data_IF_795036811704
#
_entry.id   IF_795036811704
#
_cell.length_a   1.000
_cell.length_b   1.000
_cell.length_c   1.000
_cell.angle_alpha   90.00
_cell.angle_beta   90.00
_cell.angle_gamma   90.00
#
_symmetry.space_group_name_H-M   'P 1'
#
loop_
_entity.id
_entity.type
_entity.pdbx_description
1 polymer ?
#
# COMPACT_ATOMS: atom_id res chain seq x y z
N UNK A 1 -7.25 -0.84 -13.01
CA UNK A 1 -7.48 -1.88 -12.12
C UNK A 1 -6.15 -1.67 -11.70
N UNK A 2 -4.90 -2.09 -11.94
CA UNK A 2 -3.27 -2.17 -12.19
C UNK A 2 -2.92 -1.23 -12.23
N UNK A 3 -2.01 -0.98 -11.27
CA UNK A 3 -1.13 0.48 -11.45
C UNK A 3 -1.56 1.67 -11.78
N UNK A 4 -2.64 2.24 -10.93
CA UNK A 4 -3.75 3.23 -10.40
C UNK A 4 -3.97 3.60 -8.57
N UNK A 5 -3.55 4.76 -8.59
CA UNK A 5 -4.05 5.19 -7.29
C UNK A 5 -4.58 6.64 -7.39
N UNK A 6 -5.48 6.85 -6.67
CA UNK A 6 -6.10 8.01 -5.97
C UNK A 6 -5.35 8.87 -5.72
N UNK A 7 -5.11 10.17 -6.31
CA UNK A 7 -3.97 11.30 -6.11
C UNK A 7 -5.13 12.00 -4.64
N UNK A 8 -5.03 12.23 -3.33
CA UNK A 8 -5.61 13.00 -2.49
C UNK A 8 -5.67 15.07 -3.03
N UNK A 9 -6.50 15.34 -3.06
CA UNK A 9 -6.21 17.15 -3.35
C UNK A 9 -6.73 17.96 -2.79
N UNK A 10 -6.47 18.93 -2.31
CA UNK A 10 -6.68 19.81 -1.05
C UNK A 10 -8.74 20.42 -1.47
N UNK A 11 -8.76 20.54 -3.11
CA UNK A 11 -10.10 20.79 -3.39
C UNK A 11 -10.83 19.33 -3.91
N UNK A 12 -10.71 18.83 -5.06
CA UNK A 12 -10.95 17.30 -5.65
C UNK A 12 -9.54 16.22 -5.93
N UNK A 13 -9.69 15.16 -5.67
CA UNK A 13 -9.20 14.01 -5.74
C UNK A 13 -8.50 13.93 -7.59
N UNK A 14 -7.76 13.30 -7.83
CA UNK A 14 -7.72 12.48 -9.10
C UNK A 14 -7.20 11.25 -9.04
N UNK A 15 -7.41 10.83 -10.04
CA UNK A 15 -6.91 9.06 -10.38
C UNK A 15 -5.48 9.67 -11.38
N UNK A 16 -4.30 8.75 -10.72
CA UNK A 16 -3.15 8.46 -11.90
C UNK A 16 -3.22 6.95 -12.36
N UNK A 17 -3.05 6.64 -13.03
CA UNK A 17 -2.74 5.53 -14.23
C UNK A 17 -1.35 5.69 -14.68
N UNK A 18 -0.63 4.85 -14.02
CA UNK A 18 1.01 4.48 -14.38
C UNK A 18 1.30 3.06 -15.25
N UNK A 19 0.20 1.98 -15.69
CA UNK A 19 0.37 1.19 -16.28
C UNK A 19 0.11 1.55 -18.20
N UNK A 20 0.56 2.60 -18.42
CA UNK A 20 0.31 3.34 -19.77
C UNK A 20 1.92 4.24 -19.49
N UNK A 21 2.18 4.54 -18.47
CA UNK A 21 3.96 4.98 -18.67
C UNK A 21 4.95 4.31 -19.86
N UNK A 22 6.10 5.43 -19.97
CA UNK A 22 7.28 4.71 -20.78
C UNK A 22 8.08 3.39 -20.26
N UNK A 23 7.52 3.42 -18.23
CA UNK A 23 8.09 2.13 -17.87
C UNK A 23 7.10 1.21 -17.00
N UNK A 24 6.53 0.36 -17.67
CA UNK A 24 5.55 -0.23 -17.06
C UNK A 24 6.30 -0.48 -15.30
N UNK A 25 5.39 -0.23 -14.48
CA UNK A 25 5.54 -0.72 -12.62
C UNK A 25 5.56 -2.25 -12.70
N UNK A 26 6.49 -2.78 -12.21
CA UNK A 26 7.27 -4.00 -12.13
C UNK A 26 6.88 -4.74 -10.67
N UNK A 27 6.23 -3.80 -9.71
CA UNK A 27 6.58 -4.03 -8.12
C UNK A 27 5.12 -3.81 -7.70
N UNK A 28 5.04 -4.40 -6.49
CA UNK A 28 3.58 -4.83 -5.29
C UNK A 28 4.72 -3.85 -4.38
N UNK A 29 3.53 -2.96 -3.73
CA UNK A 29 3.27 -2.72 -2.51
C UNK A 29 3.18 -3.69 -1.41
N UNK A 30 3.72 -4.29 -0.25
CA UNK A 30 3.57 -5.26 0.70
C UNK A 30 3.57 -4.52 2.03
N UNK A 31 2.63 -4.84 3.00
CA UNK A 31 1.85 -3.77 4.07
C UNK A 31 1.93 -4.83 4.95
N UNK A 32 2.44 -4.40 5.93
CA UNK A 32 2.88 -5.36 7.49
C UNK A 32 3.40 -4.25 8.31
N UNK A 33 2.58 -4.50 9.78
CA UNK A 33 2.87 -4.10 10.98
C UNK A 33 3.50 -2.63 10.86
N UNK A 34 2.20 -1.90 9.84
CA UNK A 34 2.50 -0.35 9.36
C UNK A 34 3.37 0.10 8.90
N UNK A 35 4.28 -0.70 8.49
CA UNK A 35 5.54 -1.15 7.34
C UNK A 35 5.13 -0.75 6.01
N UNK A 36 5.69 -0.07 4.81
CA UNK A 36 5.37 -0.38 4.02
C UNK A 36 6.99 -1.00 2.65
N UNK A 37 6.37 -1.79 2.56
CA UNK A 37 7.70 -2.54 1.33
C UNK A 37 7.81 -2.62 -0.22
N UNK A 38 8.44 -2.26 -0.67
CA UNK A 38 8.46 -2.25 -2.86
C UNK A 38 9.06 -3.94 -2.66
N UNK A 39 8.01 -4.66 -3.23
CA UNK A 39 8.54 -6.01 -3.67
C UNK A 39 8.49 -5.86 -5.17
N UNK A 40 9.40 -6.07 -6.51
CA UNK A 40 9.72 -6.53 -7.41
C UNK A 40 8.78 -7.73 -7.90
N UNK A 41 8.16 -8.39 -8.48
CA UNK A 41 7.43 -9.25 -9.05
C UNK A 41 8.11 -9.69 -10.25
N UNK A 42 9.46 -8.79 -11.39
CA UNK A 42 9.73 -9.54 -12.17
C UNK A 42 11.29 -9.75 -11.91
N UNK A 43 11.73 -10.51 -12.17
CA UNK A 43 12.93 -10.95 -12.36
C UNK A 43 14.52 -9.26 -12.99
N UNK A 44 15.41 -9.66 -13.15
CA UNK A 44 16.38 -8.40 -13.76
C UNK A 44 16.42 -8.68 -15.45
N UNK A 45 15.86 -10.02 -15.58
CA UNK A 45 16.03 -10.57 -17.20
C UNK A 45 14.33 -10.19 -17.65
N UNK A 46 13.63 -9.34 -16.78
CA UNK A 46 12.10 -9.38 -17.28
C UNK A 46 11.29 -10.54 -17.17
N UNK A 47 11.34 -11.63 -16.76
CA UNK A 47 10.52 -12.66 -16.62
C UNK A 47 10.27 -12.50 -15.37
N UNK A 48 8.78 -13.20 -15.37
CA UNK A 48 8.05 -13.17 -13.86
C UNK A 48 8.75 -13.94 -12.83
N UNK A 49 8.61 -13.51 -11.47
CA UNK A 49 9.30 -14.25 -10.66
C UNK A 49 7.66 -15.29 -10.44
N UNK A 50 8.91 -17.16 -9.93
CA UNK A 50 7.93 -17.81 -9.60
C UNK A 50 7.19 -17.82 -7.98
N UNK A 51 6.31 -18.88 -7.73
CA UNK A 51 5.59 -18.29 -6.71
C UNK A 51 6.89 -18.99 -5.31
N UNK A 52 7.45 -19.70 -5.37
CA UNK A 52 8.61 -20.25 -4.64
C UNK A 52 9.57 -18.54 -4.16
N UNK A 53 9.68 -18.03 -5.20
CA UNK A 53 10.85 -16.73 -5.45
C UNK A 53 10.17 -15.66 -4.57
N UNK A 54 8.46 -15.25 -4.67
CA UNK A 54 7.53 -14.60 -4.42
C UNK A 54 7.67 -14.76 -2.66
N UNK A 55 7.37 -15.89 -2.26
CA UNK A 55 6.86 -16.71 -1.24
C UNK A 55 8.16 -16.31 0.20
N UNK A 56 9.57 -16.32 -0.75
CA UNK A 56 10.71 -16.19 -0.05
C UNK A 56 11.06 -14.96 -0.01
N UNK A 57 10.64 -13.94 -0.91
CA UNK A 57 10.53 -12.56 -0.50
C UNK A 57 9.25 -11.95 0.49
N UNK A 58 8.40 -12.69 0.45
CA UNK A 58 7.22 -12.42 1.67
C UNK A 58 7.78 -12.94 2.69
N UNK A 59 8.30 -14.26 3.20
CA UNK A 59 9.21 -14.65 4.50
C UNK A 59 10.51 -13.39 4.75
N UNK A 60 11.23 -12.71 3.76
CA UNK A 60 11.57 -11.61 4.43
C UNK A 60 11.07 -10.85 4.95
N UNK A 61 10.21 -9.89 3.86
CA UNK A 61 9.35 -9.21 4.57
C UNK A 61 8.63 -9.16 6.57
N UNK A 62 8.34 -10.60 6.40
CA UNK A 62 7.80 -11.03 7.42
C UNK A 62 8.86 -10.79 8.48
N UNK A 63 10.37 -11.38 8.19
CA UNK A 63 10.80 -11.70 9.25
C UNK A 63 11.72 -10.10 9.53
N UNK A 64 11.27 -8.90 9.04
CA UNK A 64 12.01 -7.55 9.23
C UNK A 64 11.17 -6.80 9.48
N UNK A 65 9.70 -6.93 9.62
CA UNK A 65 8.61 -6.03 9.90
C UNK A 65 8.38 -6.58 11.49
N UNK A 66 8.82 -7.73 11.76
CA UNK A 66 8.03 -8.48 12.97
C UNK A 66 7.55 -7.38 14.41
N UNK A 67 8.38 -6.43 14.33
CA UNK A 67 7.89 -5.46 15.55
C UNK A 67 6.53 -4.52 14.48
N UNK A 68 5.96 -4.24 16.01
CA UNK A 68 5.27 -2.86 15.45
C UNK A 68 5.38 -1.66 16.45
N UNK A 69 6.65 -1.25 16.35
CA UNK A 69 7.17 0.06 16.24
C UNK A 69 7.31 1.24 15.68
N UNK A 70 6.78 1.42 14.14
CA UNK A 70 6.20 2.62 13.74
C UNK A 70 5.06 3.22 13.44
N UNK A 71 4.85 4.32 13.16
CA UNK A 71 3.53 4.87 13.33
C UNK A 71 2.92 4.39 12.07
N UNK A 72 1.87 4.42 12.17
CA UNK A 72 0.85 4.06 10.93
C UNK A 72 0.31 5.00 10.45
N UNK A 73 1.45 5.26 9.32
CA UNK A 73 1.25 6.09 8.44
C UNK A 73 0.20 6.00 7.41
N UNK A 74 -0.29 4.51 6.90
CA UNK A 74 -1.33 4.42 6.17
C UNK A 74 -2.73 4.60 6.86
N UNK A 75 -2.72 4.98 7.89
CA UNK A 75 -3.91 5.21 8.37
C UNK A 75 -4.42 6.52 7.95
N UNK A 76 -3.51 7.69 7.58
CA UNK A 76 -4.16 9.16 7.44
C UNK A 76 -4.83 9.30 5.86
N UNK A 77 -4.98 8.04 5.35
CA UNK A 77 -5.93 8.05 3.81
C UNK A 77 -7.28 7.17 4.45
N UNK A 78 -7.68 6.94 5.35
CA UNK A 78 -8.75 6.70 5.92
C UNK A 78 -9.45 8.35 6.37
N UNK A 79 -8.47 9.27 6.30
CA UNK A 79 -9.52 11.22 7.04
C UNK A 79 -10.32 11.26 5.60
N UNK A 80 -11.23 12.18 6.32
CA UNK A 80 -12.25 13.16 5.61
C UNK A 80 -10.79 13.51 4.25
N UNK A 81 -11.68 13.13 3.10
CA UNK A 81 -10.50 13.65 1.59
C UNK A 81 -10.15 14.87 1.97
N UNK A 82 -10.46 16.49 2.56
CA UNK A 82 -9.89 17.71 2.78
C UNK A 82 -8.43 17.38 3.47
N UNK A 83 -9.26 16.42 4.73
CA UNK A 83 -7.91 16.94 6.10
C UNK A 83 -6.42 15.67 5.29
N UNK A 84 -7.10 14.52 4.73
CA UNK A 84 -5.82 14.04 3.81
C UNK A 84 -5.23 14.24 2.70
N UNK A 85 -5.88 15.33 2.06
CA UNK A 85 -5.06 16.20 1.11
C UNK A 85 -4.54 17.16 1.43
N UNK A 86 -4.31 17.92 2.79
CA UNK A 86 -3.69 18.60 3.75
C UNK A 86 -2.47 18.05 4.23
N UNK A 87 -3.12 16.99 4.55
CA UNK A 87 -1.75 15.61 5.58
C UNK A 87 -0.75 15.28 4.70
N UNK A 88 -1.31 14.52 3.30
CA UNK A 88 -0.71 14.02 2.18
C UNK A 88 0.16 15.49 1.60
N UNK A 89 -0.19 16.51 1.19
CA UNK A 89 1.03 17.61 0.97
C UNK A 89 2.19 17.96 1.96
N UNK A 90 1.54 17.72 3.41
CA UNK A 90 2.85 17.98 4.16
C UNK A 90 3.55 16.69 4.21
N UNK A 91 3.17 15.71 4.27
CA UNK A 91 4.34 14.41 4.22
C UNK A 91 4.72 14.50 3.21
N UNK A 92 4.47 14.95 1.47
CA UNK A 92 5.26 15.12 0.18
C UNK A 92 6.17 16.35 0.61
N UNK A 93 6.47 17.00 1.33
CA UNK A 93 7.89 17.84 1.40
C UNK A 93 9.06 17.40 1.91
N UNK A 94 9.21 16.35 2.62
CA UNK A 94 10.09 15.62 2.83
C UNK A 94 10.49 14.29 1.62
N UNK A 95 11.72 14.55 1.30
CA UNK A 95 12.03 13.72 0.29
C UNK A 95 11.80 12.14 -0.06
N UNK A 96 12.04 11.46 1.33
CA UNK A 96 11.63 10.00 2.00
C UNK A 96 10.82 9.75 1.92
N UNK A 97 9.78 10.30 2.47
CA UNK A 97 8.58 10.24 2.07
C UNK A 97 7.85 10.31 1.14
N UNK A 98 8.28 11.45 -0.22
CA UNK A 98 7.34 11.56 -0.99
C UNK A 98 8.26 10.19 -2.08
N UNK A 99 9.43 9.93 -2.10
CA UNK A 99 10.05 8.50 -2.48
C UNK A 99 9.14 7.39 -2.45
N UNK A 100 8.86 7.03 -1.13
CA UNK A 100 7.95 6.29 -0.65
C UNK A 100 6.45 6.58 -1.12
N UNK A 101 5.98 6.94 -0.70
CA UNK A 101 4.35 7.40 -1.55
C UNK A 101 4.49 6.99 -3.02
N UNK A 102 5.47 7.61 -3.87
CA UNK A 102 5.72 7.38 -4.90
C UNK A 102 5.73 5.57 -5.37
N UNK A 103 6.62 4.89 -4.72
CA UNK A 103 6.37 3.93 -4.61
C UNK A 103 5.04 2.79 -4.40
N UNK A 104 4.46 3.44 -3.59
CA UNK A 104 3.07 3.01 -3.34
C UNK A 104 1.98 3.06 -4.42
N UNK A 105 2.03 4.59 -4.62
CA UNK A 105 0.72 4.90 -5.86
C UNK A 105 1.15 4.30 -7.24
N UNK A 106 2.24 4.23 -7.79
CA UNK A 106 2.79 3.40 -9.20
C UNK A 106 3.00 2.12 -8.55
N UNK A 107 2.88 1.17 -7.92
CA UNK A 107 3.00 -0.36 -7.36
C UNK A 107 1.82 -0.43 -8.21
N UNK A 108 1.35 -1.94 -8.71
CA UNK A 108 0.81 -3.05 -9.24
C UNK A 108 -0.29 -2.84 -8.94
N UNK A 109 -0.64 -3.19 -7.50
CA UNK A 109 -1.19 -3.42 -6.52
C UNK A 109 -0.63 -3.65 -4.84
N UNK A 110 -1.58 -3.34 -3.87
CA UNK A 110 -1.28 -3.24 -2.12
C UNK A 110 -1.44 -4.67 -2.04
N UNK A 111 -0.79 -5.27 -1.14
CA UNK A 111 -0.72 -6.87 -0.57
C UNK A 111 -0.78 -6.09 0.92
N UNK A 112 -1.84 -6.15 1.69
CA UNK A 112 -1.76 -6.45 3.23
C UNK A 112 -1.82 -7.89 4.35
N UNK A 113 -0.62 -8.02 4.89
CA UNK A 113 -0.33 -9.03 5.69
C UNK A 113 -0.57 -8.95 7.22
N UNK A 114 -1.84 -9.05 7.08
CA UNK A 114 -2.28 -8.91 8.51
C UNK A 114 -2.13 -9.75 9.59
N UNK A 115 -1.81 -9.04 10.61
CA UNK A 115 -1.94 -9.79 12.30
C UNK A 115 -3.39 -11.07 12.39
N UNK A 116 -2.90 -11.54 13.21
CA UNK A 116 -4.52 -12.47 13.81
C UNK A 116 -5.55 -11.39 14.51
N UNK A 117 -6.69 -11.06 14.01
CA UNK A 117 -7.29 -10.13 14.66
C UNK A 117 -8.51 -11.12 16.04
N UNK A 118 -7.97 -10.62 16.78
CA UNK A 118 -8.92 -11.09 17.77
C UNK A 118 -9.95 -11.88 18.04
N UNK A 119 -10.42 -12.82 17.87
CA UNK A 119 -11.48 -13.79 17.99
C UNK A 119 -12.33 -12.80 18.95
N UNK A 120 -13.37 -12.04 18.55
CA UNK A 120 -14.34 -11.60 19.76
C UNK A 120 -15.40 -12.68 19.21
N UNK A 121 -16.19 -13.38 20.36
CA UNK A 121 -17.22 -14.42 20.79
C UNK A 121 -18.09 -14.02 19.85
N UNK A 122 -18.59 -15.53 18.79
CA UNK A 122 -19.32 -15.19 17.73
C UNK A 122 -20.65 -14.18 18.32
N UNK A 123 -20.83 -13.18 17.56
CA UNK A 123 -22.44 -12.29 17.15
C UNK A 123 -22.07 -11.52 15.96
N UNK A 124 -21.56 -11.75 15.47
CA UNK A 124 -22.10 -10.47 14.33
C UNK A 124 -21.23 -9.56 13.89
N UNK A 125 -20.35 -9.41 12.53
CA UNK A 125 -19.80 -8.13 12.18
C UNK A 125 -18.00 -8.19 12.66
N UNK A 126 -17.11 -8.64 11.99
CA UNK A 126 -15.91 -7.92 12.20
C UNK A 126 -14.91 -7.87 11.26
N UNK A 127 -16.46 -8.37 9.63
CA UNK A 127 -15.37 -7.76 8.27
C UNK A 127 -15.40 -6.67 7.67
N UNK A 128 -16.65 -5.44 8.17
CA UNK A 128 -17.16 -4.21 7.80
C UNK A 128 -15.94 -3.33 7.77
N UNK A 129 -14.98 -3.28 9.01
CA UNK A 129 -14.05 -2.09 8.60
C UNK A 129 -12.99 -2.10 8.31
N UNK A 130 -12.38 -3.77 7.78
CA UNK A 130 -11.15 -4.03 7.07
C UNK A 130 -10.81 -3.98 5.75
N UNK A 131 -12.14 -4.29 4.72
CA UNK A 131 -12.21 -4.14 3.55
C UNK A 131 -12.84 -2.89 3.23
N UNK A 132 -13.97 -1.78 3.87
CA UNK A 132 -14.23 -0.50 3.28
C UNK A 132 -12.77 0.47 3.52
N UNK A 133 -11.90 0.29 3.97
CA UNK A 133 -10.72 1.34 4.11
C UNK A 133 -9.55 1.24 2.66
N UNK A 134 -9.41 -0.16 2.61
CA UNK A 134 -8.69 -0.56 1.13
C UNK A 134 -9.72 -0.60 0.08
N UNK A 135 -10.74 -0.83 0.23
CA UNK A 135 -11.80 -1.04 -1.27
C UNK A 135 -12.02 0.03 -2.05
N UNK A 136 -12.19 1.52 -1.23
CA UNK A 136 -12.43 3.19 -1.42
C UNK A 136 -11.35 3.96 -1.81
N UNK A 137 -10.11 3.42 -1.27
CA UNK A 137 -8.53 4.09 -1.94
C UNK A 137 -7.64 3.39 -3.00
N UNK A 138 -8.10 2.61 -3.62
CA UNK A 138 -7.34 2.16 -4.55
C UNK A 138 -8.23 2.17 -5.80
N UNK A 139 -9.73 3.22 -5.72
CA UNK A 139 -10.84 3.13 -6.81
C UNK A 139 -11.36 4.72 -7.05
#
# INVERSE_FOLDING_TARGET
MFSSCRIPGPKHDSVAHYGRSRRTPTHITVVRNYQFFQLEVYNSDGSRMTESQIHAQLLRIRSQSWKTDKEPMGILTSEHRHTWGAAYNRLLRDKINRESVRAIETGLFSLCLDSPVMRISDEKYVWVFLISVFHELLL
#
